data_IF_249028352846
#
_entry.id   IF_249028352846
#
_cell.length_a   1.000
_cell.length_b   1.000
_cell.length_c   1.000
_cell.angle_alpha   90.00
_cell.angle_beta   90.00
_cell.angle_gamma   90.00
#
_symmetry.space_group_name_H-M   'P 1'
#
loop_
_entity.id
_entity.type
_entity.pdbx_description
1 polymer ?
#
# COMPACT_ATOMS: atom_id res chain seq x y z
N UNK A 1 -16.85 4.35 4.72
CA UNK A 1 -16.25 5.71 4.91
C UNK A 1 -15.26 5.22 5.63
N UNK A 2 -14.13 5.96 5.56
CA UNK A 2 -12.54 6.31 5.27
C UNK A 2 -12.65 7.31 6.92
N UNK A 3 -13.35 7.03 7.85
CA UNK A 3 -12.63 7.13 9.09
C UNK A 3 -11.87 6.31 9.81
N UNK A 4 -11.76 4.96 9.76
CA UNK A 4 -11.03 4.18 10.38
C UNK A 4 -9.73 4.08 9.74
N UNK A 5 -8.31 4.19 10.26
CA UNK A 5 -7.15 3.75 10.24
C UNK A 5 -6.64 2.62 9.92
N UNK A 6 -6.45 2.23 8.94
CA UNK A 6 -5.59 0.19 9.48
C UNK A 6 -4.04 0.33 8.84
N UNK A 7 -3.53 -0.46 9.73
CA UNK A 7 -1.92 -0.61 9.53
C UNK A 7 -1.89 -1.82 8.49
N UNK A 8 -1.25 -1.86 8.16
CA UNK A 8 -0.62 -3.15 7.25
C UNK A 8 1.17 -3.29 7.31
N UNK A 9 1.06 -4.14 7.99
CA UNK A 9 2.75 -4.53 8.46
C UNK A 9 3.12 -5.23 7.25
N UNK A 10 3.84 -5.53 6.34
CA UNK A 10 4.39 -6.15 5.46
C UNK A 10 3.96 -6.22 3.93
N UNK A 11 4.59 -5.97 3.57
CA UNK A 11 3.61 -5.62 1.93
C UNK A 11 4.14 -6.42 0.63
N UNK A 12 4.54 -7.74 0.75
CA UNK A 12 4.82 -8.76 0.36
C UNK A 12 3.44 -9.50 -0.98
N UNK A 13 3.49 -10.36 -1.10
CA UNK A 13 2.61 -11.04 -2.06
C UNK A 13 0.84 -11.19 -1.36
N UNK A 14 0.89 -11.65 -0.04
CA UNK A 14 -0.44 -10.75 0.60
C UNK A 14 -0.24 -9.70 0.98
N UNK A 15 0.57 -9.04 1.67
CA UNK A 15 -0.24 -7.34 2.12
C UNK A 15 -0.23 -6.38 1.38
N UNK A 16 0.49 -6.04 0.34
CA UNK A 16 -0.02 -5.39 -0.67
C UNK A 16 -1.26 -5.47 -1.29
N UNK A 17 -2.00 -6.98 -1.72
CA UNK A 17 -3.30 -6.35 -2.45
C UNK A 17 -4.08 -6.59 -1.37
N UNK A 18 -3.96 -6.90 -0.15
CA UNK A 18 -4.90 -6.93 1.18
C UNK A 18 -4.60 -5.18 1.30
N UNK A 19 -3.92 -4.73 1.46
CA UNK A 19 -3.55 -2.99 1.60
C UNK A 19 -4.92 -2.60 0.86
N UNK A 20 -4.30 -2.62 -0.76
CA UNK A 20 -5.39 -2.16 -1.49
C UNK A 20 -6.92 -2.26 -1.13
N UNK A 21 -6.88 -3.56 -1.54
CA UNK A 21 -8.32 -3.98 -1.24
C UNK A 21 -9.08 -3.32 0.29
N UNK A 22 -8.21 -2.97 1.50
CA UNK A 22 -8.94 -2.41 2.32
C UNK A 22 -8.87 -1.00 2.30
N UNK A 23 -8.10 -0.19 1.21
CA UNK A 23 -8.25 1.10 1.12
C UNK A 23 -9.18 1.78 0.02
N UNK A 24 -10.40 0.71 -0.30
CA UNK A 24 -11.55 1.22 -1.02
C UNK A 24 -12.38 1.67 0.22
N UNK A 25 -12.27 0.89 1.63
CA UNK A 25 -13.11 1.20 2.42
C UNK A 25 -12.39 2.12 3.90
N UNK A 26 -11.34 2.10 3.41
CA UNK A 26 -10.88 2.86 5.13
C UNK A 26 -9.40 3.28 4.78
N UNK A 27 -8.87 4.16 5.44
CA UNK A 27 -7.14 5.02 4.99
C UNK A 27 -6.64 3.80 5.40
N UNK A 28 -5.65 3.57 4.40
CA UNK A 28 -4.88 2.80 5.11
C UNK A 28 -3.34 3.13 5.33
N UNK A 29 -2.43 2.39 5.72
CA UNK A 29 -0.96 2.78 6.13
C UNK A 29 -0.25 1.54 5.98
N UNK A 30 0.61 1.45 5.24
CA UNK A 30 1.68 -0.09 5.22
C UNK A 30 2.85 0.35 5.12
N UNK A 31 3.26 -0.50 5.98
CA UNK A 31 4.80 -0.40 6.26
C UNK A 31 5.39 -1.39 5.66
N UNK A 32 7.15 -1.59 5.72
CA UNK A 32 7.83 -2.37 5.49
C UNK A 32 9.17 -2.04 6.08
N UNK A 33 9.92 -2.98 5.92
CA UNK A 33 11.21 -2.63 6.79
C UNK A 33 12.31 -2.29 5.54
N UNK A 34 11.58 -3.02 4.21
CA UNK A 34 12.22 -2.55 3.11
C UNK A 34 12.18 -1.53 2.65
N UNK A 35 13.08 -0.69 2.84
CA UNK A 35 13.07 0.94 2.05
C UNK A 35 12.98 0.48 0.21
N UNK A 36 13.75 -0.14 -0.41
CA UNK A 36 13.73 -0.36 -1.65
C UNK A 36 12.15 -0.85 -2.37
N UNK A 37 11.23 -1.79 -1.82
CA UNK A 37 9.71 -1.63 -1.85
C UNK A 37 9.34 -0.14 -1.50
N UNK A 38 9.76 -0.03 -0.66
CA UNK A 38 8.83 1.66 -0.19
C UNK A 38 8.74 2.11 -1.26
N UNK A 39 10.31 2.61 -1.63
CA UNK A 39 10.14 3.75 -2.88
C UNK A 39 9.42 3.19 -4.05
N UNK A 40 9.92 2.04 -4.32
CA UNK A 40 8.96 1.48 -5.38
C UNK A 40 7.45 1.88 -5.43
N UNK A 41 6.90 1.51 -4.43
CA UNK A 41 5.00 1.31 -4.23
C UNK A 41 4.98 2.92 -4.13
N UNK A 42 5.29 3.42 -3.75
CA UNK A 42 5.06 5.56 -3.36
C UNK A 42 5.44 5.66 -5.23
N UNK A 43 6.30 5.04 -6.01
CA UNK A 43 6.22 5.30 -7.67
C UNK A 43 5.09 5.05 -8.35
N UNK A 44 4.36 3.98 -7.59
CA UNK A 44 3.37 3.04 -8.07
C UNK A 44 3.97 1.73 -8.78
N UNK A 45 4.77 1.09 -8.26
CA UNK A 45 5.78 -0.07 -8.86
C UNK A 45 5.87 -1.14 -7.85
N UNK A 46 4.92 -2.22 -8.45
CA UNK A 46 4.95 -3.14 -7.58
C UNK A 46 5.57 -4.47 -8.33
N UNK A 47 6.99 -4.78 -7.81
CA UNK A 47 7.65 -5.83 -8.28
C UNK A 47 7.29 -7.26 -8.20
N UNK A 48 6.25 -7.53 -7.33
CA UNK A 48 6.06 -8.65 -7.28
C UNK A 48 4.47 -8.60 -8.23
N UNK A 49 4.10 -7.87 -8.87
CA UNK A 49 3.38 -7.93 -10.35
C UNK A 49 1.61 -8.59 -9.70
N UNK A 50 1.57 -8.34 -8.13
CA UNK A 50 0.23 -8.56 -7.42
C UNK A 50 -1.06 -7.28 -8.01
N UNK A 51 -0.42 -5.92 -7.81
CA UNK A 51 -1.76 -5.23 -8.30
C UNK A 51 -1.16 -4.48 -9.56
N UNK A 52 -2.23 -3.43 -9.97
CA UNK A 52 -1.80 -3.08 -11.30
C UNK A 52 -1.03 -1.31 -10.76
N UNK A 53 -0.07 -0.87 -11.64
CA UNK A 53 0.41 0.33 -11.49
C UNK A 53 -0.58 1.35 -11.45
N UNK A 54 -1.58 1.56 -11.93
CA UNK A 54 -2.91 2.46 -12.14
C UNK A 54 -3.91 2.52 -10.93
N UNK A 55 -4.30 0.85 -10.47
CA UNK A 55 -4.96 0.73 -9.06
C UNK A 55 -3.77 1.54 -8.02
N UNK A 56 -3.00 1.29 -8.21
CA UNK A 56 -1.89 1.47 -6.85
C UNK A 56 -1.75 2.82 -6.73
N UNK A 57 -1.60 3.91 -7.88
CA UNK A 57 -1.41 5.03 -8.13
C UNK A 57 -2.71 5.60 -7.27
N UNK A 58 -4.01 5.14 -7.84
CA UNK A 58 -5.03 5.48 -7.39
C UNK A 58 -5.55 5.56 -6.41
N UNK A 59 -5.28 4.69 -5.28
CA UNK A 59 -5.44 4.61 -4.02
C UNK A 59 -4.67 5.44 -3.41
N UNK A 60 -3.25 5.51 -3.83
CA UNK A 60 -2.20 6.17 -3.01
C UNK A 60 -2.73 8.08 -3.17
N UNK A 61 -3.32 8.34 -4.35
CA UNK A 61 -3.98 10.08 -3.75
C UNK A 61 -4.83 10.01 -2.74
N UNK A 62 -5.33 9.09 -2.40
CA UNK A 62 -6.22 9.46 -1.10
C UNK A 62 -7.01 8.68 0.20
N UNK A 63 -6.25 7.40 0.17
CA UNK A 63 -6.84 6.61 1.02
C UNK A 63 -5.48 5.00 1.52
N UNK A 64 -4.33 5.50 0.51
CA UNK A 64 -3.24 4.93 0.98
C UNK A 64 -1.97 5.35 1.06
N UNK A 65 -0.97 5.02 2.02
CA UNK A 65 -0.22 5.40 2.58
C UNK A 65 1.26 4.40 2.58
N UNK A 66 2.74 4.75 2.29
CA UNK A 66 3.17 3.64 2.54
C UNK A 66 4.14 4.65 3.25
N UNK A 67 5.01 3.64 4.28
CA UNK A 67 6.17 4.20 5.19
C UNK A 67 7.08 3.24 5.29
N UNK A 68 8.64 3.29 5.61
CA UNK A 68 9.23 2.50 6.30
C UNK A 68 8.83 2.35 7.66
N UNK A 69 9.19 1.24 8.17
CA UNK A 69 8.73 1.02 9.43
C UNK A 69 9.96 0.97 10.72
N UNK A 70 11.01 1.17 10.07
CA UNK A 70 12.40 1.85 10.77
C UNK A 70 12.76 2.97 9.66
#
# INVERSE_FOLDING_TARGET
MKEKKIAVLGLGYVGLPLALQLSLSYNVVGYDIDNTRIRELRKGIDKTLEVSEPFLKKQQKNSLFFYNMF
#
